data_IF_384070294643
#
_entry.id   IF_384070294643
#
_cell.length_a   1.000
_cell.length_b   1.000
_cell.length_c   1.000
_cell.angle_alpha   90.00
_cell.angle_beta   90.00
_cell.angle_gamma   90.00
#
_symmetry.space_group_name_H-M   'P 1'
#
loop_
_entity.id
_entity.type
_entity.pdbx_description
1 polymer ?
#
# COMPACT_ATOMS: atom_id res chain seq x y z
N UNK A 1 -31.99 15.06 -34.77
CA UNK A 1 -31.05 15.08 -35.21
C UNK A 1 -30.07 14.06 -35.27
N UNK A 2 -29.24 13.48 -36.39
CA UNK A 2 -28.47 12.71 -36.04
C UNK A 2 -27.21 13.59 -35.66
N UNK A 3 -26.21 12.93 -35.30
CA UNK A 3 -25.30 11.26 -35.71
C UNK A 3 -24.13 10.78 -35.14
N UNK A 4 -24.25 9.56 -35.70
CA UNK A 4 -22.96 8.66 -34.86
C UNK A 4 -21.76 9.34 -34.92
N UNK A 5 -20.96 8.19 -34.14
CA UNK A 5 -19.14 7.97 -33.91
C UNK A 5 -18.00 8.96 -32.86
N UNK A 6 -17.45 8.34 -32.11
CA UNK A 6 -16.65 7.25 -32.63
C UNK A 6 -15.88 6.87 -31.07
N UNK A 7 -15.64 5.48 -30.91
CA UNK A 7 -14.48 5.35 -29.68
C UNK A 7 -13.34 5.51 -30.23
N UNK A 8 -12.87 5.91 -29.58
CA UNK A 8 -11.18 6.02 -30.21
C UNK A 8 -10.34 6.19 -28.14
N UNK A 9 -9.81 5.20 -27.68
CA UNK A 9 -8.79 5.08 -26.63
C UNK A 9 -7.82 5.51 -26.95
N UNK A 10 -7.19 6.61 -26.61
CA UNK A 10 -5.49 6.72 -26.40
C UNK A 10 -4.58 5.33 -26.36
N UNK A 11 -4.54 4.32 -27.31
CA UNK A 11 -3.70 3.00 -27.12
C UNK A 11 -2.41 4.23 -27.89
N UNK A 12 -1.44 4.74 -27.47
CA UNK A 12 -0.28 5.07 -27.47
C UNK A 12 0.61 4.16 -27.61
N UNK A 13 0.56 3.52 -28.84
CA UNK A 13 1.66 2.21 -29.89
C UNK A 13 2.56 2.90 -29.89
N UNK A 14 3.50 3.13 -28.97
CA UNK A 14 4.86 3.47 -29.29
C UNK A 14 5.34 1.87 -29.21
N UNK A 15 6.03 1.43 -30.45
CA UNK A 15 6.97 0.09 -30.45
C UNK A 15 8.10 -0.27 -29.00
N UNK A 16 7.92 -1.27 -28.84
CA UNK A 16 9.13 -1.62 -28.18
C UNK A 16 10.30 -1.14 -28.51
N UNK A 17 11.12 -0.47 -27.88
CA UNK A 17 12.79 -0.23 -28.48
C UNK A 17 13.05 -1.71 -29.24
N UNK A 18 13.59 -1.78 -30.32
CA UNK A 18 13.70 -2.80 -30.99
C UNK A 18 15.41 -3.07 -30.53
N UNK A 19 15.33 -4.37 -30.11
CA UNK A 19 16.43 -5.00 -29.39
C UNK A 19 17.05 -5.45 -30.13
N UNK A 20 17.48 -5.06 -31.14
CA UNK A 20 18.25 -5.74 -32.37
C UNK A 20 19.26 -4.42 -32.69
N UNK A 21 18.98 -3.26 -32.09
CA UNK A 21 19.98 -1.93 -32.26
C UNK A 21 21.05 -2.01 -31.48
N UNK A 22 20.65 -2.73 -30.32
CA UNK A 22 21.51 -2.61 -29.12
C UNK A 22 22.65 -4.17 -29.60
N UNK A 23 22.33 -5.23 -30.26
CA UNK A 23 23.05 -6.04 -30.88
C UNK A 23 23.94 -5.34 -32.18
N UNK A 24 23.97 -4.85 -33.00
CA UNK A 24 24.73 -4.08 -33.91
C UNK A 24 25.61 -3.47 -33.64
N UNK A 25 25.83 -2.73 -32.64
CA UNK A 25 27.15 -2.38 -32.29
C UNK A 25 28.15 -3.27 -31.22
N UNK A 26 27.29 -4.00 -30.82
CA UNK A 26 27.91 -5.54 -30.23
C UNK A 26 29.44 -6.51 -30.74
N UNK A 27 29.04 -6.07 -32.31
CA UNK A 27 29.76 -6.85 -33.24
C UNK A 27 30.47 -6.38 -33.91
N UNK A 28 31.98 -5.79 -33.24
CA UNK A 28 32.60 -5.05 -34.12
C UNK A 28 34.07 -6.16 -33.59
N UNK A 29 33.97 -7.13 -32.60
CA UNK A 29 35.60 -8.11 -32.16
C UNK A 29 35.37 -9.65 -32.72
N UNK A 30 34.73 -9.63 -33.53
CA UNK A 30 35.50 -10.93 -34.39
C UNK A 30 35.52 -10.88 -36.04
N UNK A 31 35.91 -10.64 -36.44
CA UNK A 31 36.97 -11.34 -37.57
C UNK A 31 37.99 -10.55 -38.25
N UNK A 32 39.21 -11.50 -38.05
CA UNK A 32 40.81 -11.52 -38.77
C UNK A 32 41.57 -12.40 -38.33
N UNK A 33 41.05 -13.46 -39.36
CA UNK A 33 41.46 -14.39 -39.38
C UNK A 33 43.37 -14.45 -39.88
N UNK A 34 44.20 -15.02 -39.53
CA UNK A 34 45.28 -16.14 -39.83
C UNK A 34 46.36 -15.33 -40.85
N UNK A 35 47.72 -15.43 -40.35
CA UNK A 35 49.01 -15.43 -40.93
C UNK A 35 50.07 -15.76 -40.14
N UNK A 36 50.95 -17.08 -40.97
CA UNK A 36 51.87 -17.78 -40.03
C UNK A 36 53.21 -16.68 -40.75
N UNK A 37 54.06 -16.14 -39.86
CA UNK A 37 55.53 -15.07 -40.52
C UNK A 37 56.10 -14.65 -39.51
N UNK A 38 56.84 -15.44 -39.45
CA UNK A 38 58.38 -14.90 -38.13
C UNK A 38 58.41 -13.36 -38.23
N UNK A 39 59.35 -12.36 -37.61
CA UNK A 39 59.81 -11.36 -37.41
C UNK A 39 60.30 -10.87 -36.15
N UNK A 40 60.50 -10.33 -35.07
CA UNK A 40 61.38 -9.47 -34.38
C UNK A 40 60.32 -8.72 -33.65
N UNK A 41 60.69 -8.73 -32.35
CA UNK A 41 60.83 -7.48 -31.60
C UNK A 41 59.57 -6.51 -30.93
N UNK A 42 59.39 -7.17 -29.36
CA UNK A 42 60.04 -6.12 -28.52
C UNK A 42 58.33 -5.35 -28.28
N UNK A 43 57.04 -5.00 -27.60
CA UNK A 43 56.40 -4.10 -27.28
C UNK A 43 55.20 -4.52 -26.06
N UNK A 44 56.43 -4.07 -25.55
CA UNK A 44 55.78 -3.91 -23.72
C UNK A 44 53.68 -4.60 -23.92
N UNK A 45 54.16 -5.77 -23.00
CA UNK A 45 52.55 -6.21 -22.60
C UNK A 45 52.43 -4.94 -21.38
N UNK A 46 50.98 -4.11 -21.58
CA UNK A 46 50.44 -3.12 -20.65
C UNK A 46 49.67 -3.01 -21.05
N UNK A 47 48.62 -4.42 -20.74
CA UNK A 47 47.02 -3.92 -21.41
C UNK A 47 46.28 -3.09 -19.53
N UNK A 48 45.98 -1.72 -19.95
CA UNK A 48 45.48 -1.36 -18.88
C UNK A 48 44.52 -2.13 -18.20
N UNK A 49 44.12 -2.95 -17.36
CA UNK A 49 43.04 -3.45 -16.11
C UNK A 49 42.34 -2.85 -16.46
N UNK A 50 41.05 -2.38 -16.81
CA UNK A 50 40.02 -1.24 -16.54
C UNK A 50 39.68 -2.23 -15.06
N UNK A 51 40.04 -1.55 -13.70
CA UNK A 51 39.64 -1.49 -12.38
C UNK A 51 38.37 -1.28 -12.56
N UNK A 52 37.25 -1.95 -12.67
CA UNK A 52 36.01 -1.66 -12.32
C UNK A 52 35.76 -2.24 -11.06
N UNK A 53 36.12 -0.96 -10.52
CA UNK A 53 35.72 -0.96 -9.01
C UNK A 53 34.34 -1.15 -8.42
N UNK A 54 33.88 -2.45 -8.35
CA UNK A 54 33.02 -2.84 -7.90
C UNK A 54 33.27 -2.41 -6.00
N UNK A 55 32.30 -1.08 -6.14
CA UNK A 55 32.12 -0.25 -4.84
C UNK A 55 30.57 -1.66 -4.54
N UNK A 56 30.89 -2.35 -3.63
CA UNK A 56 30.09 -3.09 -3.02
C UNK A 56 29.47 -2.21 -2.18
N UNK A 57 28.23 -1.49 -2.01
CA UNK A 57 27.56 -1.39 -1.17
C UNK A 57 27.33 -2.00 0.09
N UNK A 58 27.70 -1.70 1.30
CA UNK A 58 27.95 -2.71 2.35
C UNK A 58 26.84 -1.74 3.04
N UNK A 59 25.37 -2.61 2.71
CA UNK A 59 24.38 -1.82 3.01
C UNK A 59 24.81 -2.05 5.00
N UNK A 60 24.69 -0.64 5.42
CA UNK A 60 24.80 -0.24 6.38
C UNK A 60 24.26 -1.17 7.76
N UNK A 61 23.98 -1.83 8.13
CA UNK A 61 23.44 -3.27 9.30
C UNK A 61 22.09 -1.99 9.74
N UNK A 62 22.38 -1.00 10.32
CA UNK A 62 21.19 0.10 10.57
C UNK A 62 20.04 0.61 9.24
N UNK A 63 21.16 0.17 7.98
CA UNK A 63 20.08 0.92 7.22
C UNK A 63 19.07 -0.57 7.15
N UNK A 64 19.54 -1.26 7.02
CA UNK A 64 18.56 -3.03 7.11
C UNK A 64 17.69 -2.62 7.93
N UNK A 65 18.30 -2.61 9.07
CA UNK A 65 16.78 -2.88 10.37
C UNK A 65 15.73 -1.74 9.99
N UNK A 66 16.30 -0.59 9.85
CA UNK A 66 15.14 0.70 9.47
C UNK A 66 14.30 0.05 8.15
N UNK A 67 14.97 -0.14 7.10
CA UNK A 67 14.24 -1.17 5.77
C UNK A 67 13.31 -2.11 6.50
N UNK A 68 13.58 -2.73 7.61
CA UNK A 68 12.65 -3.73 8.01
C UNK A 68 11.78 -3.51 9.27
N UNK A 69 11.82 -2.26 9.41
CA UNK A 69 10.83 -1.81 10.53
C UNK A 69 10.09 -1.13 9.45
N UNK A 70 10.20 -0.64 8.39
CA UNK A 70 9.59 0.42 7.39
C UNK A 70 8.57 -0.72 6.66
N UNK A 71 8.90 -1.80 5.73
CA UNK A 71 7.87 -2.68 5.74
C UNK A 71 7.68 -3.56 6.84
N UNK A 72 7.73 -3.71 8.13
CA UNK A 72 6.88 -3.81 9.10
C UNK A 72 5.41 -3.46 9.13
N UNK A 73 6.36 -2.16 9.23
CA UNK A 73 4.59 -1.10 9.14
C UNK A 73 3.64 -1.11 8.25
N UNK A 74 4.39 -0.77 7.23
CA UNK A 74 3.64 -1.24 5.96
C UNK A 74 2.96 -2.39 5.81
N UNK A 75 3.22 -3.47 5.82
CA UNK A 75 2.91 -4.73 6.32
C UNK A 75 1.12 -4.70 7.36
N UNK A 76 1.84 -4.53 8.15
CA UNK A 76 0.54 -3.94 9.38
C UNK A 76 -0.47 -3.50 9.11
N UNK A 77 -0.16 -1.87 8.62
CA UNK A 77 -0.88 -1.54 8.06
C UNK A 77 -2.03 -1.54 7.15
N UNK A 78 -1.52 -2.80 6.36
CA UNK A 78 -2.07 -3.03 5.32
C UNK A 78 -3.45 -4.08 5.87
N UNK A 79 -2.82 -5.30 6.33
CA UNK A 79 -3.63 -5.67 7.09
C UNK A 79 -4.68 -5.09 7.94
N UNK A 80 -4.49 -4.32 9.03
CA UNK A 80 -5.06 -3.31 9.45
C UNK A 80 -6.22 -3.09 8.47
N UNK A 81 -6.14 -2.47 7.67
CA UNK A 81 -6.65 -1.80 6.88
C UNK A 81 -7.80 -3.03 5.79
N UNK A 82 -7.24 -4.29 5.64
CA UNK A 82 -8.03 -4.92 5.03
C UNK A 82 -8.87 -5.75 6.36
N UNK A 83 -8.65 -5.98 7.38
CA UNK A 83 -9.38 -6.29 8.87
C UNK A 83 -10.57 -5.01 8.91
N UNK A 84 -10.39 -3.86 8.94
CA UNK A 84 -11.57 -3.16 8.99
C UNK A 84 -12.52 -3.02 7.53
N UNK A 85 -12.32 -3.43 6.50
CA UNK A 85 -13.10 -3.61 5.46
C UNK A 85 -13.52 -5.17 5.44
N UNK A 86 -13.26 -5.90 6.08
CA UNK A 86 -13.92 -6.86 6.39
C UNK A 86 -14.87 -6.59 7.27
N UNK A 87 -14.54 -6.51 8.71
CA UNK A 87 -15.38 -5.86 9.87
C UNK A 87 -16.62 -5.49 9.24
N UNK A 88 -16.59 -4.04 8.82
CA UNK A 88 -17.34 -2.94 7.71
C UNK A 88 -18.21 -3.99 7.50
N UNK A 89 -18.06 -4.74 6.37
CA UNK A 89 -19.01 -5.01 5.38
C UNK A 89 -19.40 -6.11 5.93
N UNK A 90 -18.87 -6.85 7.15
CA UNK A 90 -19.19 -8.00 8.09
C UNK A 90 -20.84 -7.82 8.88
N UNK A 91 -20.29 -6.62 9.08
CA UNK A 91 -21.52 -5.46 10.08
C UNK A 91 -22.80 -5.04 9.00
N UNK A 92 -22.51 -4.79 7.98
CA UNK A 92 -23.22 -4.35 6.90
C UNK A 92 -24.35 -5.54 6.80
N UNK A 93 -23.99 -6.62 6.50
CA UNK A 93 -24.49 -7.96 6.56
C UNK A 93 -25.49 -8.19 7.73
N UNK A 94 -25.14 -7.41 8.79
CA UNK A 94 -25.65 -8.00 10.17
C UNK A 94 -27.13 -6.85 10.19
N UNK A 95 -27.06 -5.69 9.63
CA UNK A 95 -28.60 -5.03 9.61
C UNK A 95 -27.98 -3.87 10.53
N UNK A 96 -29.27 -4.08 11.45
CA UNK A 96 -29.06 -3.67 12.84
C UNK A 96 -28.16 -4.23 14.51
N UNK A 97 -27.83 -5.25 14.06
CA UNK A 97 -27.10 -6.06 15.04
C UNK A 97 -27.56 -6.25 16.11
N UNK A 98 -29.35 -6.67 16.09
CA UNK A 98 -29.98 -6.70 17.15
C UNK A 98 -29.62 -8.47 17.42
N UNK A 99 -30.16 -9.25 16.11
CA UNK A 99 -30.42 -10.47 16.21
C UNK A 99 -28.57 -11.54 16.03
N UNK A 100 -27.50 -10.40 15.07
CA UNK A 100 -26.29 -11.12 15.15
C UNK A 100 -25.49 -9.48 15.39
N UNK A 101 -25.15 -9.50 16.61
CA UNK A 101 -24.41 -8.39 17.30
C UNK A 101 -23.13 -7.87 16.34
N UNK A 102 -22.91 -6.84 15.65
CA UNK A 102 -21.67 -6.26 15.44
C UNK A 102 -20.30 -6.70 15.42
N UNK A 103 -19.43 -7.57 14.61
CA UNK A 103 -18.27 -7.39 15.09
C UNK A 103 -17.39 -5.98 15.45
N UNK A 104 -16.68 -5.94 16.60
CA UNK A 104 -15.72 -5.28 17.59
C UNK A 104 -14.78 -4.70 16.06
N UNK A 105 -14.65 -3.45 16.04
CA UNK A 105 -13.76 -2.99 14.93
C UNK A 105 -12.54 -2.43 15.99
N UNK A 106 -11.14 -2.77 16.01
CA UNK A 106 -10.62 -1.74 16.51
C UNK A 106 -9.90 -0.51 16.48
N UNK A 107 -9.36 0.41 16.87
CA UNK A 107 -9.29 1.43 16.57
C UNK A 107 -8.46 1.84 15.45
N UNK A 108 -7.39 2.43 15.12
CA UNK A 108 -6.62 3.11 13.73
C UNK A 108 -5.20 2.43 14.66
N UNK A 109 -4.85 2.95 15.97
CA UNK A 109 -3.88 1.84 16.20
C UNK A 109 -3.49 0.33 17.01
N UNK A 110 -4.90 -0.01 16.38
CA UNK A 110 -5.04 -1.70 16.73
C UNK A 110 -5.65 -1.85 18.40
N UNK A 111 -5.49 -0.84 19.02
CA UNK A 111 -6.53 -1.20 20.27
C UNK A 111 -7.90 -1.55 20.13
N UNK A 112 -8.20 -2.51 20.78
CA UNK A 112 -9.90 -2.90 21.00
C UNK A 112 -10.18 -1.95 22.32
N UNK A 113 -11.02 -1.10 21.50
CA UNK A 113 -12.30 -0.27 22.29
C UNK A 113 -12.96 -0.66 23.40
N UNK A 114 -13.05 -1.94 23.60
CA UNK A 114 -13.44 -2.37 24.84
C UNK A 114 -12.45 -3.06 25.63
N UNK A 115 -11.32 -3.08 25.67
CA UNK A 115 -10.34 -3.35 26.44
C UNK A 115 -9.51 -2.19 27.31
N UNK A 116 -8.41 -2.77 28.14
CA UNK A 116 -7.66 -1.67 28.45
C UNK A 116 -6.60 -1.19 27.26
N UNK A 117 -6.67 0.55 27.35
CA UNK A 117 -6.98 0.80 28.07
C UNK A 117 -8.15 1.81 28.46
N UNK A 118 -8.76 1.64 27.42
CA UNK A 118 -9.96 2.37 26.61
C UNK A 118 -11.68 1.92 27.75
N UNK A 119 -11.64 0.92 27.58
CA UNK A 119 -12.83 0.18 28.02
C UNK A 119 -14.50 0.52 27.93
N UNK A 120 -14.75 0.95 26.41
CA UNK A 120 -15.45 1.84 25.92
C UNK A 120 -16.82 0.87 25.91
N UNK A 121 -17.81 0.90 26.13
CA UNK A 121 -18.82 -0.07 25.23
C UNK A 121 -18.75 -0.61 23.83
N UNK A 122 -18.70 -1.63 24.27
CA UNK A 122 -18.74 -2.41 22.78
C UNK A 122 -19.92 -2.24 21.72
N UNK A 123 -19.41 -1.84 20.47
CA UNK A 123 -20.21 -1.17 19.37
C UNK A 123 -21.12 -2.32 18.83
N UNK A 124 -21.77 -3.56 19.55
CA UNK A 124 -22.46 -4.45 19.19
C UNK A 124 -23.87 -4.09 18.36
N UNK A 125 -24.60 -3.11 18.30
CA UNK A 125 -25.87 -3.02 17.45
C UNK A 125 -25.91 -1.26 17.45
N UNK A 126 -26.90 -0.82 16.61
CA UNK A 126 -27.26 0.77 16.27
C UNK A 126 -28.13 0.92 17.76
N UNK A 127 -28.70 0.20 18.62
CA UNK A 127 -28.99 0.87 19.61
C UNK A 127 -27.90 1.13 20.79
N UNK A 128 -27.07 0.05 20.68
CA UNK A 128 -26.06 0.70 21.47
C UNK A 128 -25.25 2.44 20.90
N UNK A 129 -25.03 2.16 19.87
CA UNK A 129 -24.37 3.22 19.19
C UNK A 129 -25.02 4.61 19.58
N UNK A 130 -26.39 4.53 19.09
CA UNK A 130 -27.21 5.69 19.68
C UNK A 130 -27.40 5.68 21.64
N UNK A 131 -27.02 4.71 21.90
CA UNK A 131 -26.96 4.88 23.15
C UNK A 131 -26.09 5.38 24.09
N UNK A 132 -24.74 5.85 23.12
CA UNK A 132 -23.25 6.73 23.82
C UNK A 132 -23.79 7.91 24.45
N UNK A 133 -22.78 8.24 25.20
CA UNK A 133 -23.07 9.16 25.77
C UNK A 133 -22.10 10.05 24.42
N UNK A 134 -21.99 11.83 24.72
CA UNK A 134 -21.38 12.47 23.99
C UNK A 134 -20.09 12.31 24.17
N UNK A 135 -19.60 12.68 25.38
CA UNK A 135 -18.05 11.70 25.75
C UNK A 135 -17.34 10.74 25.32
N UNK A 136 -17.68 9.46 25.37
CA UNK A 136 -17.73 8.24 24.32
C UNK A 136 -18.27 8.62 23.08
N UNK A 137 -18.79 8.96 22.74
CA UNK A 137 -18.44 9.34 20.92
C UNK A 137 -17.59 10.31 21.28
N UNK A 138 -16.79 11.30 21.29
CA UNK A 138 -15.96 11.85 21.31
C UNK A 138 -14.39 10.81 20.90
N UNK A 139 -14.42 9.85 21.95
CA UNK A 139 -13.47 8.76 22.49
C UNK A 139 -13.60 8.24 21.45
N UNK A 140 -14.95 7.85 20.85
CA UNK A 140 -14.77 6.62 19.52
C UNK A 140 -14.39 7.35 18.04
N UNK A 141 -14.32 8.96 18.08
CA UNK A 141 -14.09 9.32 17.16
C UNK A 141 -13.21 9.70 16.73
N UNK A 142 -12.17 10.11 17.84
CA UNK A 142 -10.84 10.45 18.14
C UNK A 142 -10.24 8.36 17.85
N UNK A 143 -10.28 7.83 18.37
CA UNK A 143 -9.67 6.43 18.17
C UNK A 143 -9.78 5.52 16.82
N UNK A 144 -11.12 6.58 15.90
CA UNK A 144 -11.32 6.28 14.58
C UNK A 144 -10.80 7.25 13.49
N UNK A 145 -9.95 8.18 14.38
CA UNK A 145 -9.46 9.34 13.82
C UNK A 145 -10.74 9.84 12.88
N UNK A 146 -11.73 10.34 13.01
CA UNK A 146 -12.98 10.46 12.63
C UNK A 146 -13.12 12.15 12.73
N UNK A 147 -13.15 13.01 11.76
CA UNK A 147 -13.83 13.92 12.08
C UNK A 147 -14.68 14.41 13.24
N UNK A 148 -14.89 15.27 14.15
CA UNK A 148 -15.82 15.15 15.30
C UNK A 148 -15.90 17.28 15.68
N UNK A 149 -17.15 17.20 15.81
CA UNK A 149 -17.42 18.21 16.30
C UNK A 149 -18.37 18.29 17.16
N UNK A 150 -17.91 18.30 18.62
CA UNK A 150 -18.80 18.53 20.13
C UNK A 150 -19.90 19.42 19.82
N UNK A 151 -20.52 19.74 19.28
CA UNK A 151 -21.71 20.78 18.51
C UNK A 151 -22.76 20.23 17.60
N UNK A 152 -22.39 19.05 17.08
CA UNK A 152 -22.91 18.25 15.97
C UNK A 152 -22.93 16.58 15.93
N UNK A 153 -23.57 16.42 17.61
CA UNK A 153 -23.58 14.92 17.98
C UNK A 153 -24.45 14.28 16.70
N UNK A 154 -24.98 14.54 16.04
CA UNK A 154 -26.66 13.76 15.10
C UNK A 154 -25.14 13.58 14.11
N UNK A 155 -24.07 14.15 13.73
CA UNK A 155 -23.23 14.19 12.56
C UNK A 155 -22.55 12.78 12.62
N UNK A 156 -22.08 12.98 14.44
CA UNK A 156 -21.04 12.27 14.86
C UNK A 156 -21.56 11.11 14.61
N UNK A 157 -22.40 10.52 15.25
CA UNK A 157 -23.64 9.21 15.24
C UNK A 157 -23.58 8.58 13.67
N UNK A 158 -24.10 9.77 13.10
CA UNK A 158 -23.59 9.07 11.25
C UNK A 158 -22.81 8.32 10.64
N UNK A 159 -21.77 9.87 11.20
CA UNK A 159 -19.95 9.62 10.34
C UNK A 159 -19.58 8.02 11.37
N UNK A 160 -20.00 7.59 12.36
CA UNK A 160 -19.60 6.21 13.31
C UNK A 160 -20.31 5.33 12.74
N UNK A 161 -21.69 5.40 12.78
CA UNK A 161 -22.34 4.60 11.89
C UNK A 161 -21.72 3.84 10.68
N UNK A 162 -21.42 4.90 9.78
CA UNK A 162 -20.65 4.63 8.09
C UNK A 162 -19.04 3.69 8.50
N UNK A 163 -18.69 4.61 9.46
CA UNK A 163 -17.29 3.64 9.93
C UNK A 163 -17.55 2.32 10.33
N UNK A 164 -18.74 1.88 11.03
CA UNK A 164 -18.69 0.61 11.60
C UNK A 164 -19.57 -0.25 10.46
N UNK A 165 -19.54 0.22 9.43
CA UNK A 165 -20.99 -0.68 8.72
C UNK A 165 -22.14 -0.54 8.43
N UNK A 166 -22.87 0.00 9.50
CA UNK A 166 -24.09 -0.04 9.98
C UNK A 166 -24.81 0.70 8.63
N UNK A 167 -25.79 0.49 7.89
CA UNK A 167 -26.62 1.16 7.32
C UNK A 167 -27.80 1.25 8.43
N UNK A 168 -27.94 2.17 8.49
CA UNK A 168 -29.46 2.29 9.27
C UNK A 168 -30.66 2.95 8.17
N UNK A 169 -31.86 1.95 7.97
CA UNK A 169 -32.76 2.24 7.35
C UNK A 169 -33.02 3.55 7.55
N UNK A 170 -33.37 4.49 6.38
CA UNK A 170 -34.15 5.48 6.77
C UNK A 170 -34.91 5.79 7.45
#
# INVERSE_FOLDING_TARGET
>A
MAYYASRVSPRSNAPPPNYDEYYRNALSYAEGTDYYGSVGNEHLLGVPIYEHKLETRVIDQQDMLDLLKAQKAEVFASIASLAHVVHQRTNNYRFTGEAIPFEIIPFVNGAMPNELPHLHPALTSVHVINALTPEQLIRYCSGYELAHDPRNIDLMIVDLKAHIGCEASS
#
